data_IF_509498455290
#
_entry.id   IF_509498455290
#
_cell.length_a   1.000
_cell.length_b   1.000
_cell.length_c   1.000
_cell.angle_alpha   90.00
_cell.angle_beta   90.00
_cell.angle_gamma   90.00
#
_symmetry.space_group_name_H-M   'P 1'
#
loop_
_entity.id
_entity.type
_entity.pdbx_description
1 polymer ?
#
# COMPACT_ATOMS: atom_id res chain seq x y z
N UNK A 1 -10.97 -6.68 -17.95
CA UNK A 1 -11.14 -4.78 -17.42
C UNK A 1 -9.69 -4.70 -17.07
N UNK A 2 -9.37 -3.47 -18.10
CA UNK A 2 -8.24 -2.80 -17.10
C UNK A 2 -8.47 -1.80 -16.19
N UNK A 3 -7.84 -2.24 -15.06
CA UNK A 3 -8.11 -1.40 -13.42
C UNK A 3 -7.42 -0.44 -14.03
N UNK A 4 -7.27 0.44 -14.40
CA UNK A 4 -6.53 1.64 -15.12
C UNK A 4 -7.42 2.80 -14.89
N UNK A 5 -7.53 4.23 -14.58
CA UNK A 5 -8.14 5.26 -14.88
C UNK A 5 -7.09 6.47 -15.42
N UNK A 6 -7.46 7.48 -16.15
CA UNK A 6 -6.53 8.67 -16.04
C UNK A 6 -6.84 9.65 -15.22
N UNK A 7 -5.07 10.39 -15.04
CA UNK A 7 -4.68 11.24 -13.83
C UNK A 7 -3.82 12.32 -14.74
N UNK A 8 -3.76 13.40 -13.82
CA UNK A 8 -3.17 14.22 -14.96
C UNK A 8 -1.29 13.59 -15.14
N UNK A 9 -0.44 14.40 -15.85
CA UNK A 9 0.68 14.36 -15.27
C UNK A 9 1.47 15.96 -15.60
N UNK A 10 1.81 16.33 -13.99
CA UNK A 10 1.56 17.34 -13.81
C UNK A 10 3.03 18.18 -14.98
N UNK A 11 3.08 19.19 -15.75
CA UNK A 11 3.91 19.77 -16.69
C UNK A 11 3.66 19.02 -17.32
N UNK A 12 2.93 18.28 -18.34
CA UNK A 12 2.64 17.80 -19.24
C UNK A 12 0.98 18.14 -20.14
N UNK A 13 0.94 19.11 -20.81
CA UNK A 13 -0.22 19.80 -21.63
C UNK A 13 -0.85 18.83 -22.22
N UNK A 14 -0.39 17.85 -23.00
CA UNK A 14 -0.76 17.04 -23.58
C UNK A 14 -1.75 16.01 -23.40
N UNK A 15 -3.09 15.97 -24.52
CA UNK A 15 -4.80 16.00 -24.41
C UNK A 15 -4.68 14.45 -24.07
N UNK A 16 -4.08 13.61 -23.51
CA UNK A 16 -4.17 12.19 -23.63
C UNK A 16 -3.86 11.66 -21.94
N UNK A 17 -3.28 12.57 -21.03
CA UNK A 17 -3.07 12.13 -19.23
C UNK A 17 -2.38 11.17 -19.08
N UNK A 18 -1.66 10.56 -17.92
CA UNK A 18 -1.34 9.05 -17.69
C UNK A 18 -2.02 8.11 -16.90
N UNK A 19 -1.50 7.24 -17.22
CA UNK A 19 -1.81 5.95 -16.45
C UNK A 19 -2.57 5.91 -14.77
N UNK A 20 -3.40 5.62 -14.11
CA UNK A 20 -3.33 5.40 -12.75
C UNK A 20 -4.03 4.71 -12.24
N UNK A 21 -3.82 3.35 -10.98
CA UNK A 21 -4.77 2.59 -10.77
C UNK A 21 -6.07 3.27 -10.22
N UNK A 22 -7.20 2.02 -10.43
CA UNK A 22 -8.47 2.47 -10.39
C UNK A 22 -8.84 3.16 -8.43
N UNK A 23 -7.84 1.89 -7.48
CA UNK A 23 -8.04 2.08 -6.56
C UNK A 23 -7.82 3.51 -6.05
N UNK A 24 -6.30 4.10 -6.39
CA UNK A 24 -5.68 4.84 -6.33
C UNK A 24 -6.22 6.31 -6.82
N UNK A 25 -6.58 6.03 -7.79
CA UNK A 25 -7.63 7.50 -8.49
C UNK A 25 -9.06 7.64 -7.49
N UNK A 26 -9.32 6.49 -6.86
CA UNK A 26 -10.35 6.48 -5.68
C UNK A 26 -10.14 6.94 -4.54
N UNK A 27 -8.67 6.87 -4.25
CA UNK A 27 -8.23 7.54 -3.09
C UNK A 27 -8.23 9.12 -2.84
N UNK A 28 -6.97 9.87 -4.72
CA UNK A 28 -7.66 10.71 -4.57
C UNK A 28 -9.48 11.73 -4.67
N UNK A 29 -10.08 10.80 -5.52
CA UNK A 29 -11.49 11.66 -5.00
C UNK A 29 -11.65 11.83 -3.52
N UNK A 30 -11.46 10.53 -2.76
CA UNK A 30 -11.87 10.39 -1.15
C UNK A 30 -10.78 10.97 -0.65
N UNK A 31 -9.88 12.16 -0.74
CA UNK A 31 -8.98 13.44 -0.61
C UNK A 31 -9.24 14.12 -1.01
N UNK A 32 -10.01 14.66 -1.70
CA UNK A 32 -10.76 15.63 -2.41
C UNK A 32 -9.46 16.35 -3.46
N UNK A 33 -8.72 15.52 -3.84
CA UNK A 33 -7.65 16.41 -4.74
C UNK A 33 -7.92 16.12 -6.29
N UNK A 34 -6.93 16.56 -6.78
CA UNK A 34 -6.62 15.91 -8.70
C UNK A 34 -6.07 15.04 -7.83
N UNK A 35 -6.46 13.74 -9.27
CA UNK A 35 -5.65 12.61 -9.09
C UNK A 35 -4.48 13.07 -9.86
N UNK A 36 -3.38 12.38 -10.16
CA UNK A 36 -1.87 12.81 -10.34
C UNK A 36 -1.56 10.83 -10.50
N UNK A 37 -0.63 11.44 -11.62
CA UNK A 37 0.29 9.73 -11.70
C UNK A 37 1.51 9.75 -10.70
N UNK A 38 1.77 10.68 -9.84
CA UNK A 38 2.25 10.76 -8.39
C UNK A 38 1.77 9.70 -7.71
N UNK A 39 0.46 9.70 -7.77
CA UNK A 39 -0.22 9.39 -6.81
C UNK A 39 -0.06 7.26 -6.70
N UNK A 40 0.02 7.00 -8.18
CA UNK A 40 0.70 5.32 -8.38
C UNK A 40 1.94 5.52 -9.58
N UNK A 41 3.01 5.84 -8.59
CA UNK A 41 4.39 5.76 -9.48
C UNK A 41 4.66 4.91 -10.22
N UNK A 42 4.16 3.57 -10.12
CA UNK A 42 4.89 2.34 -10.61
C UNK A 42 3.13 1.38 -10.95
N UNK A 43 2.59 1.29 -11.81
CA UNK A 43 1.79 0.44 -12.43
C UNK A 43 1.41 -0.60 -13.32
N UNK A 44 1.74 -2.30 -12.44
CA UNK A 44 2.04 -3.20 -12.62
C UNK A 44 0.36 -3.87 -13.42
N UNK A 45 0.46 -3.89 -14.72
CA UNK A 45 -0.79 -4.41 -15.90
C UNK A 45 -0.32 -6.14 -16.08
N UNK A 46 -1.66 -7.05 -15.38
CA UNK A 46 -0.88 -8.01 -16.06
C UNK A 46 -1.58 -8.64 -17.30
N UNK A 47 -0.74 -8.91 -18.12
CA UNK A 47 -0.71 -9.27 -19.12
C UNK A 47 -1.15 -11.01 -19.58
N UNK A 48 -0.17 -11.46 -18.78
CA UNK A 48 -0.17 -13.18 -18.77
C UNK A 48 -0.18 -13.91 -17.68
N UNK A 49 -0.17 -14.84 -16.99
CA UNK A 49 0.08 -15.66 -15.80
C UNK A 49 1.61 -15.18 -15.58
N UNK A 50 2.62 -14.96 -16.20
CA UNK A 50 3.68 -14.62 -16.04
C UNK A 50 4.60 -13.31 -16.26
N UNK A 51 3.67 -12.74 -17.07
CA UNK A 51 4.26 -11.62 -17.62
C UNK A 51 2.91 -9.95 -17.14
N UNK A 52 3.76 -8.90 -16.97
CA UNK A 52 3.16 -7.42 -16.66
C UNK A 52 3.70 -6.38 -17.85
N UNK A 53 2.78 -5.45 -17.52
CA UNK A 53 3.12 -4.40 -18.32
C UNK A 53 3.33 -3.38 -17.62
N UNK A 54 4.41 -2.62 -17.72
CA UNK A 54 4.91 -1.88 -16.43
C UNK A 54 4.91 -0.51 -16.86
N UNK A 55 3.36 0.32 -15.99
CA UNK A 55 4.00 1.80 -16.47
C UNK A 55 4.60 2.70 -15.22
N UNK A 56 5.06 3.45 -15.74
CA UNK A 56 6.32 4.50 -14.47
C UNK A 56 5.52 5.68 -14.56
N UNK A 57 5.09 6.57 -13.84
CA UNK A 57 4.57 8.05 -14.01
C UNK A 57 3.67 7.98 -14.77
N UNK A 58 2.63 7.12 -15.36
CA UNK A 58 1.58 6.96 -16.15
C UNK A 58 2.17 6.85 -17.83
N UNK A 59 3.38 7.15 -17.78
CA UNK A 59 4.18 6.43 -19.32
C UNK A 59 4.39 4.60 -19.16
N UNK A 60 3.88 4.07 -20.61
CA UNK A 60 4.09 3.04 -20.73
C UNK A 60 6.16 2.38 -20.43
N UNK A 61 6.58 2.31 -19.18
CA UNK A 61 8.09 1.79 -19.55
C UNK A 61 8.63 0.55 -20.37
N UNK A 62 7.70 -0.35 -20.14
CA UNK A 62 7.78 -1.70 -21.04
C UNK A 62 7.19 -2.57 -20.34
N UNK A 63 7.38 -4.12 -21.00
CA UNK A 63 7.21 -5.13 -20.68
C UNK A 63 7.86 -6.08 -19.57
N UNK A 64 7.25 -6.43 -18.19
CA UNK A 64 8.66 -7.13 -17.61
C UNK A 64 8.20 -8.60 -17.48
N UNK A 65 9.23 -9.41 -17.85
CA UNK A 65 8.86 -10.83 -17.37
C UNK A 65 9.27 -10.99 -15.54
N UNK A 66 9.07 -11.27 -15.20
CA UNK A 66 9.25 -11.41 -13.22
C UNK A 66 10.64 -11.60 -13.39
N UNK A 67 11.95 -12.16 -13.97
CA UNK A 67 13.06 -12.12 -14.11
C UNK A 67 13.71 -10.88 -13.99
N UNK A 68 12.90 -9.99 -15.09
CA UNK A 68 13.80 -8.79 -15.46
C UNK A 68 13.74 -7.69 -14.53
N UNK A 69 12.55 -7.84 -14.06
CA UNK A 69 12.13 -6.64 -12.39
C UNK A 69 13.49 -6.19 -11.90
N UNK A 70 14.43 -7.67 -11.16
CA UNK A 70 15.32 -6.89 -10.67
C UNK A 70 16.10 -6.19 -11.35
N UNK A 71 16.75 -6.05 -12.87
CA UNK A 71 17.33 -5.23 -12.85
C UNK A 71 16.71 -3.74 -13.07
N UNK A 72 15.53 -3.58 -13.35
CA UNK A 72 14.71 -2.28 -12.86
C UNK A 72 14.35 -2.06 -11.78
N UNK A 73 14.72 -2.58 -11.02
CA UNK A 73 14.02 -2.42 -9.45
C UNK A 73 14.51 -0.78 -9.07
N UNK A 74 15.94 -1.08 -9.10
CA UNK A 74 16.37 0.64 -8.67
C UNK A 74 16.07 1.97 -9.71
N UNK A 75 15.63 1.86 -10.61
CA UNK A 75 15.21 2.98 -11.55
C UNK A 75 13.34 3.21 -11.19
N UNK A 76 12.89 2.09 -10.51
CA UNK A 76 11.50 1.87 -10.20
C UNK A 76 11.75 2.98 -8.91
N UNK A 77 12.23 2.29 -7.78
CA UNK A 77 12.21 3.43 -6.23
C UNK A 77 12.77 4.34 -6.72
N UNK A 78 14.01 5.00 -8.02
CA UNK A 78 14.03 6.35 -7.83
C UNK A 78 12.85 7.17 -8.62
N UNK A 79 11.98 6.55 -9.32
CA UNK A 79 10.53 7.15 -9.24
C UNK A 79 9.72 6.94 -8.58
N UNK A 80 9.59 6.17 -7.62
CA UNK A 80 8.63 6.08 -6.32
C UNK A 80 9.16 7.15 -5.01
N UNK A 81 10.50 7.54 -5.44
CA UNK A 81 10.86 8.65 -4.23
C UNK A 81 10.66 10.00 -4.87
N UNK A 82 11.14 9.89 -6.09
CA UNK A 82 10.39 11.45 -7.12
C UNK A 82 8.80 11.91 -6.80
N UNK A 83 8.21 10.66 -6.83
CA UNK A 83 6.72 11.08 -7.06
C UNK A 83 6.35 11.23 -5.11
N UNK A 84 7.41 10.78 -4.54
CA UNK A 84 6.90 10.78 -3.08
C UNK A 84 7.02 12.44 -2.62
N UNK A 85 8.29 12.76 -3.02
CA UNK A 85 8.85 13.61 -3.34
C UNK A 85 7.21 14.92 -3.37
N UNK A 86 6.64 14.79 -4.92
CA UNK A 86 5.61 15.35 -5.42
C UNK A 86 4.21 15.19 -4.64
N UNK A 87 4.06 14.04 -4.51
CA UNK A 87 2.76 14.01 -3.42
C UNK A 87 2.69 14.83 -2.17
N UNK A 88 3.80 15.09 -1.65
CA UNK A 88 4.41 15.86 -0.60
C UNK A 88 3.84 17.19 -0.51
N UNK A 89 4.38 17.76 -1.57
CA UNK A 89 3.78 19.14 -2.59
C UNK A 89 2.73 19.94 -1.76
N UNK A 90 2.54 20.73 -0.96
CA UNK A 90 1.89 21.01 -0.07
C UNK A 90 0.63 20.40 0.33
N UNK A 91 1.19 19.42 0.64
CA UNK A 91 0.24 18.22 1.92
C UNK A 91 0.50 18.51 2.65
N UNK A 92 -0.77 18.48 4.12
CA UNK A 92 -0.64 18.70 5.27
C UNK A 92 -0.57 16.45 6.08
N UNK A 93 -0.68 16.04 5.05
CA UNK A 93 -0.78 14.38 5.59
C UNK A 93 -0.32 13.98 4.02
N UNK A 94 0.15 13.00 4.10
CA UNK A 94 -0.03 12.11 2.74
C UNK A 94 0.08 10.55 3.81
N UNK A 95 -1.00 9.53 3.14
CA UNK A 95 -1.02 8.18 3.83
C UNK A 95 -0.74 7.54 3.05
N UNK A 96 0.02 6.29 2.90
CA UNK A 96 0.64 5.66 1.65
C UNK A 96 0.01 4.00 2.13
N UNK A 97 -0.64 4.14 1.50
CA UNK A 97 -1.24 1.86 1.17
C UNK A 97 0.02 1.43 0.38
N UNK A 98 -0.01 0.50 1.76
CA UNK A 98 1.03 -0.86 1.24
C UNK A 98 0.10 -1.53 0.09
N UNK A 99 0.87 -2.88 -0.67
CA UNK A 99 0.43 -3.79 -1.41
C UNK A 99 0.48 -5.62 -0.27
N UNK A 100 -0.45 -5.77 -0.16
CA UNK A 100 -0.38 -7.27 0.47
C UNK A 100 -0.02 -7.70 1.76
N UNK A 101 0.81 -8.13 2.23
CA UNK A 101 1.58 -7.75 3.05
C UNK A 101 2.91 -7.50 3.57
N UNK A 102 3.15 -6.98 4.28
CA UNK A 102 4.78 -5.99 4.64
C UNK A 102 5.71 -7.68 5.06
N UNK A 103 5.04 -8.77 5.43
CA UNK A 103 5.98 -10.50 6.08
C UNK A 103 6.34 -11.33 5.22
N UNK A 104 5.96 -10.87 3.88
CA UNK A 104 6.58 -11.68 2.75
C UNK A 104 8.24 -11.74 2.60
N UNK A 105 8.56 -12.01 3.76
CA UNK A 105 10.25 -11.95 3.48
C UNK A 105 11.05 -12.56 2.78
N UNK A 106 10.56 -13.86 1.59
CA UNK A 106 11.30 -14.34 0.51
C UNK A 106 11.13 -13.03 -0.36
N UNK A 107 10.28 -11.96 -0.55
CA UNK A 107 10.41 -11.00 -1.38
C UNK A 107 10.67 -9.64 -0.94
N UNK A 108 11.34 -9.21 0.13
CA UNK A 108 11.49 -8.57 0.75
C UNK A 108 12.94 -7.73 0.06
N UNK A 109 13.90 -8.33 -0.73
CA UNK A 109 14.56 -7.66 -1.90
C UNK A 109 14.68 -7.13 -2.89
N UNK A 110 13.01 -7.75 -2.88
CA UNK A 110 11.92 -6.98 -4.19
C UNK A 110 11.11 -6.30 -4.24
N UNK A 111 10.67 -5.38 -2.44
CA UNK A 111 9.42 -4.56 -2.34
C UNK A 111 9.70 -3.81 -2.50
N UNK A 112 9.07 -2.72 -2.84
CA UNK A 112 8.55 -1.20 -3.38
C UNK A 112 7.67 -0.72 -2.50
N UNK A 113 6.75 -1.49 -2.26
CA UNK A 113 5.36 -0.96 -1.64
C UNK A 113 4.76 -1.16 -0.34
N UNK A 114 5.78 -1.69 0.43
CA UNK A 114 5.86 -1.95 1.90
C UNK A 114 6.97 -1.68 2.83
N UNK A 115 7.68 -2.59 3.48
CA UNK A 115 8.42 -1.92 4.30
C UNK A 115 10.11 -1.66 3.40
N UNK A 116 10.25 -2.02 1.96
CA UNK A 116 10.94 -1.39 1.15
C UNK A 116 11.20 0.12 0.76
N UNK A 117 9.96 0.61 0.63
CA UNK A 117 9.37 2.04 0.39
C UNK A 117 9.61 2.82 2.13
N UNK A 118 9.23 2.71 2.93
CA UNK A 118 8.94 2.54 4.55
C UNK A 118 10.56 3.12 4.97
N UNK A 119 11.13 2.16 4.66
CA UNK A 119 12.95 2.34 5.34
C UNK A 119 13.74 2.95 4.43
N UNK A 120 13.15 3.32 2.95
CA UNK A 120 13.87 4.38 2.61
C UNK A 120 13.23 5.58 2.23
N UNK A 121 11.96 6.00 2.69
CA UNK A 121 11.48 7.05 2.44
C UNK A 121 11.68 7.55 4.21
N UNK A 122 11.79 6.33 5.04
CA UNK A 122 11.54 6.89 6.54
C UNK A 122 10.14 7.60 6.84
N UNK A 123 9.66 6.82 6.58
CA UNK A 123 7.82 7.09 6.46
C UNK A 123 7.20 5.67 7.61
N UNK A 124 6.76 6.46 8.96
CA UNK A 124 6.42 5.13 9.68
C UNK A 124 5.34 4.68 9.29
N UNK A 125 5.09 3.54 9.90
CA UNK A 125 4.12 2.37 9.34
C UNK A 125 3.29 1.88 10.43
N UNK A 126 1.80 1.83 9.91
CA UNK A 126 0.85 1.47 10.66
C UNK A 126 0.56 -0.35 10.14
N UNK A 127 0.67 -1.24 10.89
CA UNK A 127 -0.29 -2.82 10.78
C UNK A 127 -1.47 -2.35 10.83
N UNK A 128 -1.95 -3.09 9.80
CA UNK A 128 -3.85 -3.44 9.47
C UNK A 128 -3.55 -4.64 9.65
N UNK A 129 -4.32 -5.35 11.37
CA UNK A 129 -4.74 -6.76 11.35
C UNK A 129 -6.32 -6.52 10.59
N UNK A 130 -6.40 -7.59 9.51
CA UNK A 130 -7.76 -7.65 9.56
C UNK A 130 -8.54 -9.25 10.17
N UNK A 131 -9.07 -8.71 11.53
CA UNK A 131 -10.09 -9.58 12.47
C UNK A 131 -11.20 -10.45 11.41
N UNK A 132 -11.82 -10.21 10.57
CA UNK A 132 -12.76 -10.97 9.73
C UNK A 132 -12.56 -12.07 9.40
N UNK A 133 -11.10 -11.78 9.11
CA UNK A 133 -10.18 -13.82 8.71
C UNK A 133 -9.75 -14.66 9.91
N UNK A 134 -9.90 -14.06 11.05
CA UNK A 134 -9.52 -14.71 12.12
C UNK A 134 -8.03 -15.31 12.43
N UNK A 135 -7.81 -15.12 13.71
CA UNK A 135 -6.70 -15.25 13.76
C UNK A 135 -5.68 -13.93 13.98
N UNK A 136 -5.82 -13.48 13.97
CA UNK A 136 -5.53 -11.55 14.48
C UNK A 136 -4.19 -11.61 14.73
N UNK A 137 -4.31 -12.23 16.00
CA UNK A 137 -3.47 -12.03 17.29
C UNK A 137 -2.00 -12.67 16.66
N UNK A 138 -2.18 -13.68 16.16
CA UNK A 138 -1.17 -14.96 15.41
C UNK A 138 -0.54 -14.03 14.30
N UNK A 139 -1.44 -13.09 13.39
CA UNK A 139 -0.91 -12.63 12.35
C UNK A 139 0.16 -11.41 12.95
N UNK A 140 -0.66 -10.60 13.65
CA UNK A 140 0.64 -9.67 14.38
C UNK A 140 1.27 -9.83 15.20
N UNK A 141 1.49 -10.90 16.06
CA UNK A 141 2.19 -11.36 16.58
C UNK A 141 3.65 -12.27 15.49
N UNK A 142 2.90 -12.86 14.78
CA UNK A 142 3.82 -13.20 13.83
C UNK A 142 4.57 -12.25 13.02
N UNK A 143 4.07 -11.14 12.08
CA UNK A 143 4.12 -10.18 12.12
C UNK A 143 5.37 -9.59 12.12
N UNK A 144 5.71 -9.62 13.57
CA UNK A 144 6.72 -8.78 14.55
C UNK A 144 7.79 -9.47 14.28
N UNK A 145 7.43 -11.07 15.09
CA UNK A 145 8.94 -12.00 14.91
C UNK A 145 9.44 -12.06 13.46
N UNK A 146 8.67 -12.36 12.23
CA UNK A 146 9.49 -12.56 11.22
C UNK A 146 10.42 -11.35 10.88
N UNK A 147 9.62 -10.25 10.87
CA UNK A 147 10.17 -9.04 10.57
C UNK A 147 11.37 -8.87 10.39
N UNK A 148 12.80 -8.70 10.02
CA UNK A 148 13.75 -8.18 9.97
C UNK A 148 13.73 -6.80 10.84
N UNK A 149 14.55 -6.18 11.91
CA UNK A 149 14.99 -5.23 12.68
C UNK A 149 14.48 -3.89 12.01
N UNK A 150 15.45 -4.07 11.04
CA UNK A 150 15.07 -2.44 10.33
C UNK A 150 13.68 -2.19 9.69
N UNK A 151 12.88 -3.10 9.82
CA UNK A 151 11.41 -3.18 8.82
C UNK A 151 10.69 -3.07 10.37
N UNK A 152 10.62 -3.96 10.93
CA UNK A 152 10.03 -3.87 12.50
C UNK A 152 10.23 -2.48 13.35
N UNK A 153 11.37 -1.67 13.13
CA UNK A 153 11.25 -0.35 13.69
C UNK A 153 10.87 0.67 13.17
N UNK A 154 10.37 0.69 11.92
CA UNK A 154 9.31 1.58 11.64
C UNK A 154 7.90 1.57 11.78
N UNK A 155 7.76 0.29 11.98
CA UNK A 155 6.28 0.04 12.53
C UNK A 155 5.91 0.90 14.01
N UNK A 156 5.26 2.08 14.19
CA UNK A 156 4.78 2.98 15.21
C UNK A 156 3.91 1.82 15.51
N UNK A 157 2.59 1.22 15.61
CA UNK A 157 2.33 0.35 16.02
C UNK A 157 0.90 -0.30 15.33
N UNK A 158 -0.45 -0.89 15.54
CA UNK A 158 -1.42 -1.09 14.85
C UNK A 158 -2.41 -1.32 15.12
N UNK A 159 -3.49 -1.43 13.66
CA UNK A 159 -4.69 -1.08 14.04
C UNK A 159 -5.69 -2.54 13.54
N UNK A 160 -6.63 -2.53 14.34
CA UNK A 160 -7.12 -4.15 13.88
C UNK A 160 -8.88 -3.49 13.09
N UNK A 161 -9.33 -4.05 11.88
CA UNK A 161 -10.08 -3.65 10.94
C UNK A 161 -10.88 -4.56 11.04
N UNK A 162 -11.97 -4.36 10.44
CA UNK A 162 -13.32 -5.25 10.09
C UNK A 162 -13.84 -5.81 11.37
N UNK A 163 -13.88 -5.85 12.78
CA UNK A 163 -14.43 -5.86 14.09
C UNK A 163 -16.26 -5.95 13.57
N UNK A 164 -16.65 -6.68 14.33
CA UNK A 164 -18.80 -6.94 13.94
C UNK A 164 -18.76 -7.06 15.44
N UNK A 165 -19.69 -6.16 15.98
CA UNK A 165 -20.20 -5.96 17.52
C UNK A 165 -19.16 -5.20 18.12
N UNK A 166 -19.55 -4.80 19.44
CA UNK A 166 -19.20 -4.79 20.57
C UNK A 166 -17.66 -4.39 20.63
N UNK A 167 -16.95 -3.45 20.02
CA UNK A 167 -15.12 -3.37 19.85
C UNK A 167 -14.18 -3.65 21.42
N UNK A 168 -15.05 -3.41 22.52
CA UNK A 168 -14.99 -3.62 24.09
C UNK A 168 -14.38 -5.11 24.09
N UNK A 169 -15.46 -6.24 23.24
CA UNK A 169 -14.90 -7.82 23.14
C UNK A 169 -13.48 -7.82 22.94
N UNK A 170 -12.73 -6.68 22.57
CA UNK A 170 -11.32 -7.63 22.19
C UNK A 170 -10.10 -7.14 22.42
N UNK A 171 -10.67 -6.06 23.96
CA UNK A 171 -9.80 -5.49 24.79
C UNK A 171 -8.11 -6.31 25.54
N UNK A 172 -9.27 -7.66 25.36
CA UNK A 172 -7.82 -8.80 25.66
C UNK A 172 -6.93 -9.29 24.69
N UNK A 173 -7.61 -9.04 23.56
CA UNK A 173 -7.12 -9.05 22.03
C UNK A 173 -5.74 -8.13 21.75
N UNK A 174 -6.11 -7.06 22.32
CA UNK A 174 -5.08 -5.79 22.17
C UNK A 174 -4.49 -6.11 23.20
N UNK A 175 -4.34 -6.30 24.63
CA UNK A 175 -3.53 -6.76 25.54
C UNK A 175 -2.64 -7.67 25.55
N UNK A 176 -3.36 -8.60 24.46
CA UNK A 176 -1.80 -9.92 24.18
C UNK A 176 -0.84 -9.38 22.97
N UNK A 177 -1.37 -8.97 22.10
CA UNK A 177 -0.50 -8.41 20.89
C UNK A 177 0.95 -7.60 21.62
N UNK A 178 0.26 -6.97 22.54
CA UNK A 178 1.51 -5.53 23.21
C UNK A 178 2.10 -6.30 23.88
N UNK A 179 1.62 -7.33 24.70
CA UNK A 179 2.60 -8.53 25.19
C UNK A 179 3.95 -9.20 24.52
N UNK A 180 3.28 -9.45 23.24
CA UNK A 180 4.00 -9.96 22.68
C UNK A 180 5.02 -9.13 21.58
N UNK A 181 4.44 -8.03 21.11
CA UNK A 181 5.10 -7.04 20.28
C UNK A 181 5.68 -5.75 20.42
N UNK A 182 4.93 -5.51 22.14
CA UNK A 182 5.67 -4.22 22.53
C UNK A 182 5.06 -2.98 21.87
N UNK A 183 4.14 -3.08 20.40
CA UNK A 183 3.16 -2.23 20.06
C UNK A 183 1.86 -1.56 20.28
N UNK A 184 2.01 -0.63 20.10
CA UNK A 184 0.59 0.16 20.47
C UNK A 184 -0.39 0.04 19.60
N UNK A 185 -1.59 -0.24 20.01
CA UNK A 185 -3.10 -0.48 19.43
C UNK A 185 -3.56 1.15 19.11
N UNK A 186 -3.91 1.81 17.89
CA UNK A 186 -4.25 2.82 17.56
C UNK A 186 -5.21 2.81 17.70
N UNK A 187 -5.98 1.29 17.50
CA UNK A 187 -7.88 1.40 17.19
C UNK A 187 -8.23 0.34 16.60
N UNK A 188 -9.81 -0.01 16.87
CA UNK A 188 -10.33 -0.88 16.08
C UNK A 188 -11.40 -0.77 15.53
N UNK A 189 -11.91 -0.65 14.17
CA UNK A 189 -12.28 -0.20 12.73
C UNK A 189 -13.28 -0.94 13.04
N UNK A 190 -15.09 -0.96 13.12
CA UNK A 190 -15.90 -1.68 13.18
C UNK A 190 -15.94 -2.20 11.38
N UNK A 191 -16.75 -2.76 11.39
CA UNK A 191 -17.18 -3.37 10.00
C UNK A 191 -17.81 -1.71 9.45
N UNK A 192 -17.64 -1.49 8.38
CA UNK A 192 -18.21 -0.40 7.28
C UNK A 192 -18.48 -0.82 6.10
N UNK A 193 -20.14 -0.99 6.31
CA UNK A 193 -21.47 -2.31 5.73
C UNK A 193 -21.07 -0.69 4.30
N UNK A 194 -20.98 0.58 4.60
CA UNK A 194 -20.97 1.79 3.47
C UNK A 194 -20.23 1.25 2.78
N UNK A 195 -18.65 0.78 3.28
CA UNK A 195 -17.36 0.13 2.32
C UNK A 195 -17.95 -0.31 0.83
N UNK A 196 -19.45 -1.31 1.04
CA UNK A 196 -19.92 -1.98 -0.08
C UNK A 196 -20.21 -1.59 -1.30
N UNK A 197 -20.14 -0.25 -0.99
CA UNK A 197 -20.65 0.94 -1.75
C UNK A 197 -19.55 1.56 -2.49
N UNK A 198 -18.41 1.50 -2.65
CA UNK A 198 -17.15 1.53 -3.09
C UNK A 198 -17.37 0.76 -4.61
N UNK A 199 -16.18 1.52 -5.96
CA UNK A 199 -16.22 0.22 -6.75
C UNK A 199 -14.88 -0.98 -6.26
N UNK A 200 -15.12 -1.80 -6.95
CA UNK A 200 -14.03 -2.83 -6.66
C UNK A 200 -13.01 -2.11 -7.44
N UNK A 201 -11.80 -2.39 -6.62
CA UNK A 201 -9.77 -1.87 -6.82
C UNK A 201 -9.74 -2.78 -7.87
N UNK A 202 -9.81 -3.91 -7.32
CA UNK A 202 -9.20 -5.27 -8.00
C UNK A 202 -9.80 -6.22 -9.42
N UNK A 203 -9.34 -6.55 -10.04
CA UNK A 203 -9.85 -7.65 -10.99
C UNK A 203 -9.84 -8.98 -10.37
N UNK A 204 -11.26 -9.11 -9.70
CA UNK A 204 -11.39 -10.31 -9.31
C UNK A 204 -13.27 -10.88 -9.57
#
# INVERSE_FOLDING_TARGET
SNNAAVADIPGDDKAGGGEIGRGQWLQALACGVTPTVHMNPVLLKPQSDIGSQVVVQGKVFGEARARDYQAMKARLMDAVLESWAKVGEGADLVIVEGAGSPAEINLRSRDMANMGFATRANVPVILVGDIDRGGVIASVAGTHLILPEADRRMIAGYLINKFRGDVSLFDDGISAIEKFTGWPCFGVVPWLKAAARLPSEDSV
#
